data_IF_033336134398
#
_entry.id   IF_033336134398
#
_cell.length_a   1.000
_cell.length_b   1.000
_cell.length_c   1.000
_cell.angle_alpha   90.00
_cell.angle_beta   90.00
_cell.angle_gamma   90.00
#
_symmetry.space_group_name_H-M   'P 1'
#
loop_
_entity.id
_entity.type
_entity.pdbx_description
1 polymer ?
#
# COMPACT_ATOMS: atom_id res chain seq x y z
N UNK A 1 5.81 20.40 12.37
CA UNK A 1 4.92 21.27 11.14
C UNK A 1 3.63 21.27 11.32
N UNK A 2 3.36 20.22 11.72
CA UNK A 2 1.38 19.52 11.61
C UNK A 2 0.90 19.48 10.03
N UNK A 3 2.28 19.16 8.79
CA UNK A 3 1.60 18.33 8.35
C UNK A 3 1.22 17.50 8.28
N UNK A 4 0.25 17.29 7.10
CA UNK A 4 -0.29 15.61 6.81
C UNK A 4 0.52 14.81 6.46
N UNK A 5 1.20 13.88 6.52
CA UNK A 5 2.20 13.30 5.94
C UNK A 5 1.41 11.78 4.94
N UNK A 6 0.49 11.40 6.00
CA UNK A 6 -0.26 10.43 5.13
C UNK A 6 -1.78 10.11 5.78
N UNK A 7 -2.05 9.72 5.16
CA UNK A 7 -4.22 9.27 4.74
C UNK A 7 -4.25 7.32 4.41
N UNK A 8 -5.49 6.98 5.28
CA UNK A 8 -5.11 5.74 5.17
C UNK A 8 -7.07 5.79 5.27
N UNK A 9 -7.69 4.83 5.07
CA UNK A 9 -9.57 4.45 4.80
C UNK A 9 -9.36 3.49 5.70
N UNK A 10 -9.80 3.09 7.25
CA UNK A 10 -10.28 2.25 7.57
C UNK A 10 -11.08 1.02 7.45
N UNK A 11 -10.96 -0.25 7.26
CA UNK A 11 -11.47 -1.36 6.41
C UNK A 11 -11.35 -1.43 5.19
N UNK A 12 -10.44 -0.77 4.60
CA UNK A 12 -9.92 -1.47 3.13
C UNK A 12 -8.91 -0.92 2.92
N UNK A 13 -7.80 -1.69 2.23
CA UNK A 13 -6.91 -0.96 1.65
C UNK A 13 -6.79 0.28 0.97
N UNK A 14 -6.53 1.13 1.56
CA UNK A 14 -6.47 2.34 0.94
C UNK A 14 -5.13 3.13 1.47
N UNK A 15 -3.97 3.67 0.86
CA UNK A 15 -3.39 4.52 1.71
C UNK A 15 -2.51 5.60 0.70
N UNK A 16 -2.59 6.48 0.86
CA UNK A 16 -1.53 7.81 0.41
C UNK A 16 -0.24 8.62 1.49
N UNK A 17 0.50 8.59 0.90
CA UNK A 17 1.53 9.56 1.29
C UNK A 17 1.97 10.72 0.38
N UNK A 18 2.33 11.75 1.26
CA UNK A 18 3.05 12.62 0.53
C UNK A 18 4.08 12.83 0.46
N UNK A 19 4.93 11.93 0.83
CA UNK A 19 6.20 11.79 0.15
C UNK A 19 6.56 11.00 -1.36
N UNK A 20 7.98 10.98 -1.93
CA UNK A 20 8.22 10.27 -2.96
C UNK A 20 8.60 8.67 -2.77
N UNK A 21 7.71 7.56 -2.10
CA UNK A 21 8.11 6.17 -1.54
C UNK A 21 9.02 5.36 -2.52
N UNK A 22 8.69 6.05 -4.02
CA UNK A 22 9.33 5.54 -4.98
C UNK A 22 10.61 5.66 -5.25
N UNK A 23 11.52 6.69 -4.61
CA UNK A 23 13.00 7.50 -4.64
C UNK A 23 14.27 5.78 -3.43
N UNK A 24 14.50 5.60 -4.57
CA UNK A 24 15.01 4.60 -3.88
C UNK A 24 14.79 3.59 -2.99
N UNK A 25 13.54 2.87 -3.78
CA UNK A 25 13.03 2.11 -2.70
C UNK A 25 13.24 0.85 -1.96
N UNK A 26 14.15 0.49 -2.74
CA UNK A 26 15.20 -1.01 -2.05
C UNK A 26 16.12 -0.03 -1.26
N UNK A 27 16.32 0.76 -0.77
CA UNK A 27 17.68 0.89 -0.04
C UNK A 27 16.83 1.88 1.01
N UNK A 28 15.58 2.39 1.28
CA UNK A 28 14.87 2.90 2.25
C UNK A 28 14.06 1.79 2.95
N UNK A 29 14.35 1.23 4.14
CA UNK A 29 13.02 -0.01 4.85
C UNK A 29 11.54 0.53 4.95
N UNK A 30 11.62 2.04 4.93
CA UNK A 30 9.85 2.37 4.75
C UNK A 30 9.20 2.06 3.56
N UNK A 31 9.95 2.14 2.80
CA UNK A 31 9.52 2.36 0.98
C UNK A 31 9.45 1.11 0.85
N UNK A 32 10.57 -0.21 1.24
CA UNK A 32 10.40 -1.46 0.87
C UNK A 32 9.28 -2.22 1.55
N UNK A 33 9.09 -1.47 2.77
CA UNK A 33 7.64 -2.39 3.32
C UNK A 33 6.67 -1.77 2.35
N UNK A 34 6.37 -0.64 2.47
CA UNK A 34 5.17 0.40 1.93
C UNK A 34 4.60 -0.49 0.69
N UNK A 35 5.57 -0.51 -0.20
CA UNK A 35 5.23 -1.77 -1.47
C UNK A 35 5.08 -2.75 -1.28
N UNK A 36 6.29 -3.74 -0.18
CA UNK A 36 5.48 -5.07 0.14
C UNK A 36 4.00 -5.60 0.47
N UNK A 37 3.79 -4.01 1.72
CA UNK A 37 2.15 -4.59 2.16
C UNK A 37 1.01 -3.89 0.86
N UNK A 38 1.66 -2.85 0.12
CA UNK A 38 1.01 -2.75 -1.22
C UNK A 38 0.86 -4.28 -2.29
N UNK A 39 1.81 -5.01 -2.54
CA UNK A 39 1.85 -5.82 -2.86
C UNK A 39 1.17 -7.22 -2.42
N UNK A 40 1.29 -7.33 -1.49
CA UNK A 40 0.57 -8.33 -0.29
C UNK A 40 -1.37 -7.80 -1.04
N UNK A 41 -1.66 -6.95 -0.49
CA UNK A 41 -3.03 -6.60 -0.46
C UNK A 41 -3.83 -7.00 -1.57
N UNK A 42 -2.81 -6.27 -3.05
CA UNK A 42 -3.70 -6.52 -4.32
C UNK A 42 -3.71 -8.32 -4.73
N UNK A 43 -2.99 -8.99 -3.64
CA UNK A 43 -2.93 -10.18 -4.23
C UNK A 43 -4.11 -11.10 -3.47
N UNK A 44 -4.17 -10.54 -2.40
CA UNK A 44 -5.18 -11.33 -1.30
C UNK A 44 -6.81 -10.62 -2.03
N UNK A 45 -6.58 -9.26 -2.85
CA UNK A 45 -8.08 -8.75 -3.75
C UNK A 45 -8.30 -9.68 -4.69
N UNK A 46 -7.08 -9.53 -5.82
CA UNK A 46 -7.18 -10.73 -6.58
C UNK A 46 -8.14 -11.79 -6.27
N UNK A 47 -7.21 -12.37 -5.29
CA UNK A 47 -7.73 -13.81 -5.04
C UNK A 47 -9.12 -13.90 -4.40
N UNK A 48 -9.61 -12.59 -4.25
CA UNK A 48 -11.41 -12.65 -3.64
C UNK A 48 -11.95 -12.76 -4.90
N UNK A 49 -11.29 -11.82 -5.89
CA UNK A 49 -11.84 -11.58 -6.98
C UNK A 49 -12.45 -12.95 -7.96
N UNK A 50 -11.58 -13.77 -7.73
CA UNK A 50 -11.51 -14.86 -8.70
C UNK A 50 -12.13 -16.20 -7.45
N UNK A 51 -13.08 -16.25 -6.62
CA UNK A 51 -13.90 -16.64 -5.88
C UNK A 51 -15.35 -16.54 -5.92
N UNK A 52 -15.44 -16.43 -6.88
CA UNK A 52 -17.25 -16.18 -7.49
C UNK A 52 -17.05 -16.12 -8.87
N UNK A 53 -16.69 -16.94 -9.64
CA UNK A 53 -16.82 -17.29 -10.96
C UNK A 53 -16.69 -18.95 -11.66
N UNK A 54 -18.29 -18.82 -10.58
CA UNK A 54 -18.48 -20.48 -11.16
C UNK A 54 -20.02 -20.03 -11.20
#
# INVERSE_FOLDING_TARGET
>A
DGLVEAVSLPGKWVLGVQWHPEWRSLQDPVSTRLFAAFGAAMKHLSARKWSGEK
#
